data_IF_733728136631
#
_entry.id   IF_733728136631
#
_cell.length_a   1.000
_cell.length_b   1.000
_cell.length_c   1.000
_cell.angle_alpha   90.00
_cell.angle_beta   90.00
_cell.angle_gamma   90.00
#
_symmetry.space_group_name_H-M   'P 1'
#
loop_
_entity.id
_entity.type
_entity.pdbx_description
1 polymer ?
#
# COMPACT_ATOMS: atom_id res chain seq x y z
N UNK A 1 57.92 -55.24 -15.52
CA UNK A 1 57.85 -55.18 -16.69
C UNK A 1 58.01 -53.38 -16.13
N UNK A 2 58.58 -52.43 -16.45
CA UNK A 2 59.43 -50.82 -16.13
C UNK A 2 59.03 -50.23 -15.36
N UNK A 3 60.50 -50.01 -14.34
CA UNK A 3 61.59 -48.96 -14.23
C UNK A 3 60.53 -47.55 -14.18
N UNK A 4 61.41 -46.34 -13.68
CA UNK A 4 62.42 -46.03 -12.89
C UNK A 4 62.38 -45.24 -11.77
N UNK A 5 63.73 -45.03 -11.44
CA UNK A 5 63.90 -44.09 -10.38
C UNK A 5 64.77 -42.83 -11.37
N UNK A 6 65.21 -41.44 -10.69
CA UNK A 6 65.55 -41.23 -9.72
C UNK A 6 65.68 -39.76 -9.10
N UNK A 7 66.29 -39.67 -7.51
CA UNK A 7 66.92 -38.62 -7.27
C UNK A 7 66.94 -37.26 -7.59
N UNK A 8 66.79 -36.27 -6.21
CA UNK A 8 67.48 -35.26 -6.29
C UNK A 8 67.37 -34.24 -5.34
N UNK A 9 68.02 -34.44 -3.60
CA UNK A 9 69.23 -33.46 -3.52
C UNK A 9 68.96 -31.98 -3.33
N UNK A 10 68.78 -31.54 -2.29
CA UNK A 10 69.82 -30.64 -0.90
C UNK A 10 68.73 -29.92 0.04
N UNK A 11 69.71 -29.13 1.10
CA UNK A 11 70.29 -29.55 1.97
C UNK A 11 69.74 -28.96 3.36
N UNK A 12 70.46 -29.00 4.70
CA UNK A 12 70.59 -28.64 5.86
C UNK A 12 71.10 -27.17 6.11
N UNK A 13 70.24 -25.98 7.08
CA UNK A 13 70.76 -25.41 7.97
C UNK A 13 70.02 -24.87 8.65
N UNK A 14 70.41 -25.30 10.28
CA UNK A 14 69.84 -24.42 11.39
C UNK A 14 70.83 -23.24 11.87
N UNK A 15 69.34 -22.35 12.43
CA UNK A 15 69.96 -21.15 13.11
C UNK A 15 68.88 -20.17 13.06
N UNK A 16 68.59 -19.30 14.31
CA UNK A 16 68.94 -19.00 15.60
C UNK A 16 67.84 -18.76 16.62
N UNK A 17 67.17 -19.04 17.43
CA UNK A 17 65.97 -18.30 18.22
C UNK A 17 66.53 -16.34 18.38
N UNK A 18 64.80 -16.15 18.62
CA UNK A 18 64.98 -15.16 19.84
C UNK A 18 63.28 -15.00 19.89
N UNK A 19 62.77 -14.87 21.14
CA UNK A 19 61.04 -15.35 22.06
C UNK A 19 60.49 -14.13 21.96
N UNK A 20 59.41 -14.21 22.24
CA UNK A 20 58.94 -13.53 22.79
C UNK A 20 58.16 -11.79 21.88
N UNK A 21 56.51 -11.72 21.74
CA UNK A 21 56.04 -10.83 21.13
C UNK A 21 54.39 -11.17 20.91
N UNK A 22 53.83 -11.40 22.16
CA UNK A 22 52.05 -11.42 21.98
C UNK A 22 51.96 -10.04 20.98
N UNK A 23 51.49 -10.41 20.18
CA UNK A 23 50.71 -9.46 19.02
C UNK A 23 49.31 -8.78 19.55
N UNK A 24 48.71 -8.14 20.97
CA UNK A 24 47.86 -8.04 21.27
C UNK A 24 46.40 -7.50 20.30
N UNK A 25 46.72 -7.38 18.92
CA UNK A 25 46.23 -6.62 18.17
C UNK A 25 45.25 -6.98 17.36
N UNK A 26 45.17 -8.32 17.22
CA UNK A 26 43.94 -9.26 16.10
C UNK A 26 43.09 -9.77 16.84
N UNK A 27 43.36 -9.81 18.36
CA UNK A 27 42.13 -10.63 19.17
C UNK A 27 41.13 -9.72 19.60
N UNK A 28 41.04 -8.41 19.60
CA UNK A 28 40.85 -7.14 20.36
C UNK A 28 38.90 -7.09 19.49
N UNK A 29 39.64 -7.18 18.03
CA UNK A 29 38.22 -6.88 17.23
C UNK A 29 37.62 -8.48 17.22
N UNK A 30 38.30 -9.58 17.30
CA UNK A 30 37.56 -11.00 17.12
C UNK A 30 36.53 -10.51 18.23
N UNK A 31 36.89 -10.77 19.71
CA UNK A 31 36.07 -10.68 20.65
C UNK A 31 35.00 -9.64 20.70
N UNK A 32 35.37 -8.46 20.45
CA UNK A 32 34.34 -7.56 19.90
C UNK A 32 32.98 -7.91 19.45
N UNK A 33 33.57 -8.28 17.85
CA UNK A 33 32.66 -9.24 17.34
C UNK A 33 31.48 -10.13 18.10
N UNK A 34 32.65 -11.35 18.59
CA UNK A 34 31.86 -12.48 19.31
C UNK A 34 31.17 -11.99 20.23
N UNK A 35 31.39 -11.12 21.16
CA UNK A 35 30.24 -10.11 22.39
C UNK A 35 29.03 -9.96 21.35
N UNK A 36 29.34 -9.11 20.54
CA UNK A 36 28.24 -8.81 19.62
C UNK A 36 27.31 -9.81 19.52
N UNK A 37 27.77 -10.72 19.07
CA UNK A 37 26.89 -12.07 18.10
C UNK A 37 26.36 -12.39 19.78
N UNK A 38 27.11 -12.63 20.86
CA UNK A 38 26.41 -13.59 21.60
C UNK A 38 25.31 -12.48 22.22
N UNK A 39 25.40 -11.19 22.37
CA UNK A 39 24.58 -10.45 22.79
C UNK A 39 23.22 -10.48 21.82
N UNK A 40 23.48 -10.70 20.53
CA UNK A 40 22.30 -11.02 19.33
C UNK A 40 21.51 -12.12 19.90
N UNK A 41 22.05 -13.19 20.54
CA UNK A 41 21.68 -14.29 20.54
C UNK A 41 20.91 -14.79 21.98
N UNK A 42 21.44 -13.85 23.10
CA UNK A 42 20.63 -13.51 24.11
C UNK A 42 19.30 -13.14 23.91
N UNK A 43 19.38 -12.13 23.02
CA UNK A 43 18.17 -11.45 22.25
C UNK A 43 16.81 -12.47 22.26
N UNK A 44 17.35 -12.76 20.68
CA UNK A 44 16.68 -14.08 19.88
C UNK A 44 16.40 -14.99 20.87
N UNK A 45 16.67 -15.59 21.77
CA UNK A 45 16.31 -16.48 23.09
C UNK A 45 14.74 -15.49 23.89
N UNK A 46 15.55 -14.45 24.73
CA UNK A 46 14.35 -13.92 25.45
C UNK A 46 13.10 -13.72 24.48
N UNK A 47 13.18 -13.49 23.15
CA UNK A 47 12.23 -12.83 21.95
C UNK A 47 11.51 -14.61 22.54
N UNK A 48 11.93 -15.31 21.71
CA UNK A 48 11.25 -16.90 21.60
C UNK A 48 10.36 -16.81 22.49
N UNK A 49 11.03 -17.03 24.09
CA UNK A 49 10.45 -17.20 25.14
C UNK A 49 8.83 -16.20 25.56
N UNK A 50 9.19 -14.68 25.10
CA UNK A 50 7.97 -14.13 25.16
C UNK A 50 6.88 -14.33 24.04
N UNK A 51 7.64 -14.62 23.09
CA UNK A 51 6.53 -15.53 21.84
C UNK A 51 5.77 -16.57 22.18
N UNK A 52 6.30 -17.17 22.73
CA UNK A 52 5.64 -18.59 23.60
C UNK A 52 4.89 -17.78 24.23
N UNK A 53 5.04 -17.51 25.80
CA UNK A 53 4.23 -16.98 26.38
C UNK A 53 3.49 -15.68 25.96
N UNK A 54 3.39 -15.30 25.23
CA UNK A 54 2.50 -14.60 23.91
C UNK A 54 1.10 -15.43 24.01
N UNK A 55 1.61 -16.63 23.03
CA UNK A 55 0.33 -17.72 22.81
C UNK A 55 -0.39 -18.47 23.39
N UNK A 56 0.45 -18.50 24.53
CA UNK A 56 -0.22 -19.37 26.04
C UNK A 56 -1.65 -17.77 26.20
N UNK A 57 -0.84 -16.93 26.41
CA UNK A 57 -1.80 -15.83 26.85
C UNK A 57 -3.52 -15.55 25.92
N UNK A 58 -2.90 -16.21 24.65
CA UNK A 58 -4.14 -15.55 23.78
C UNK A 58 -5.36 -17.15 23.78
N UNK A 59 -4.19 -18.22 24.28
CA UNK A 59 -5.38 -19.49 24.29
C UNK A 59 -5.80 -19.60 25.55
N UNK A 60 -5.64 -18.57 26.87
CA UNK A 60 -5.86 -18.98 27.76
C UNK A 60 -7.17 -17.59 27.39
N UNK A 61 -7.32 -16.53 26.47
CA UNK A 61 -7.92 -15.19 26.24
C UNK A 61 -8.87 -16.45 25.64
N UNK A 62 -8.62 -17.02 24.44
CA UNK A 62 -10.08 -17.74 23.92
C UNK A 62 -10.92 -18.58 24.62
N UNK A 63 -10.21 -19.56 25.60
CA UNK A 63 -11.11 -19.85 26.39
C UNK A 63 -11.92 -19.55 27.36
N UNK A 64 -11.27 -18.29 27.46
CA UNK A 64 -12.32 -17.29 28.22
C UNK A 64 -13.60 -16.95 27.46
N UNK A 65 -13.58 -16.78 26.19
CA UNK A 65 -14.30 -16.28 25.35
C UNK A 65 -15.25 -17.45 25.19
N UNK A 66 -14.86 -18.45 24.75
CA UNK A 66 -15.78 -19.92 24.39
C UNK A 66 -16.66 -20.21 25.62
N UNK A 67 -16.47 -19.66 27.47
CA UNK A 67 -17.13 -20.06 28.02
C UNK A 67 -18.53 -19.05 28.07
N UNK A 68 -17.66 -17.34 27.80
CA UNK A 68 -19.42 -16.48 27.81
C UNK A 68 -19.86 -16.19 26.80
N UNK A 69 -19.91 -17.13 25.18
CA UNK A 69 -20.78 -17.26 24.53
C UNK A 69 -21.75 -18.54 24.87
N UNK A 70 -21.72 -19.23 25.59
CA UNK A 70 -22.54 -20.19 26.23
C UNK A 70 -23.20 -19.99 27.28
N UNK A 71 -22.69 -18.74 27.95
CA UNK A 71 -24.00 -17.92 28.89
C UNK A 71 -24.94 -16.95 28.36
N UNK A 72 -24.86 -16.34 26.81
CA UNK A 72 -25.55 -15.55 25.97
C UNK A 72 -26.36 -16.15 25.32
N UNK A 73 -26.74 -17.20 25.03
CA UNK A 73 -27.81 -17.96 23.95
C UNK A 73 -29.75 -18.07 24.77
N UNK A 74 -29.59 -17.46 25.87
CA UNK A 74 -30.54 -17.89 26.97
C UNK A 74 -31.95 -16.15 27.20
N UNK A 75 -31.39 -15.39 26.49
CA UNK A 75 -32.26 -14.19 26.83
C UNK A 75 -32.33 -13.05 25.60
N UNK A 76 -33.34 -13.12 24.50
CA UNK A 76 -33.97 -11.95 23.78
C UNK A 76 -34.47 -12.53 22.51
N UNK A 77 -35.78 -12.93 23.17
CA UNK A 77 -36.94 -12.98 21.72
C UNK A 77 -37.25 -11.81 21.52
N UNK A 78 -37.94 -11.57 20.58
CA UNK A 78 -39.46 -10.64 20.86
C UNK A 78 -39.77 -9.33 20.28
N UNK A 79 -40.38 -8.36 19.41
CA UNK A 79 -40.78 -8.41 18.49
C UNK A 79 -41.49 -7.10 17.82
N UNK A 80 -41.64 -7.08 16.89
CA UNK A 80 -42.90 -6.03 16.33
C UNK A 80 -42.27 -4.44 15.78
N UNK A 81 -42.57 -4.53 14.43
CA UNK A 81 -43.70 -3.51 13.54
C UNK A 81 -43.34 -3.83 12.35
N UNK A 82 -44.75 -4.08 11.69
CA UNK A 82 -45.30 -4.30 10.22
C UNK A 82 -46.55 -3.06 10.23
N UNK A 83 -46.46 -3.01 8.81
CA UNK A 83 -47.29 -1.92 7.83
C UNK A 83 -48.76 -0.94 8.31
N UNK A 84 -48.40 0.47 7.64
CA UNK A 84 -49.92 0.32 6.74
C UNK A 84 -49.96 1.99 6.58
N UNK A 85 -50.36 2.27 5.15
CA UNK A 85 -50.69 3.54 4.50
C UNK A 85 -52.41 3.82 5.25
N UNK A 86 -52.64 5.47 4.98
CA UNK A 86 -54.07 5.61 4.02
C UNK A 86 -53.86 6.76 3.46
N UNK A 87 -54.67 7.32 2.15
CA UNK A 87 -54.95 8.07 1.04
C UNK A 87 -55.81 8.98 0.85
N UNK A 88 -55.83 9.67 0.10
CA UNK A 88 -56.16 11.55 -0.11
C UNK A 88 -57.70 12.12 -0.05
N UNK A 89 -58.35 12.77 -0.20
CA UNK A 89 -59.12 13.32 -0.61
C UNK A 89 -59.16 14.80 -1.36
N UNK A 90 -59.64 14.96 -2.45
CA UNK A 90 -60.52 16.02 -3.66
C UNK A 90 -60.96 17.82 -3.37
N UNK A 91 -60.52 18.23 -4.40
CA UNK A 91 -61.49 19.68 -4.86
C UNK A 91 -61.69 20.53 -4.22
N UNK A 92 -62.60 21.53 -5.15
CA UNK A 92 -61.66 22.18 -6.76
C UNK A 92 -62.13 23.65 -6.55
N UNK A 93 -61.78 24.66 -7.89
CA UNK A 93 -62.66 25.95 -8.32
C UNK A 93 -62.06 26.53 -9.68
N UNK A 94 -62.64 27.28 -10.41
CA UNK A 94 -63.08 27.01 -11.34
C UNK A 94 -62.21 28.38 -12.48
N UNK A 95 -61.99 28.32 -13.56
CA UNK A 95 -62.27 29.57 -14.78
C UNK A 95 -62.24 29.12 -16.07
N UNK A 96 -62.68 28.36 -16.96
CA UNK A 96 -62.21 28.24 -18.81
C UNK A 96 -61.60 29.15 -19.50
N UNK A 97 -60.05 28.75 -19.64
CA UNK A 97 -59.69 29.42 -21.34
C UNK A 97 -59.75 28.12 -21.96
N UNK A 98 -60.89 28.22 -22.95
CA UNK A 98 -61.12 27.15 -24.59
C UNK A 98 -59.73 27.22 -25.02
N UNK A 99 -59.11 26.09 -25.40
CA UNK A 99 -57.93 25.85 -26.00
C UNK A 99 -57.88 25.43 -27.37
N UNK A 100 -58.98 25.88 -27.98
CA UNK A 100 -58.96 25.96 -29.51
C UNK A 100 -58.43 27.47 -30.08
N UNK A 101 -57.81 28.54 -29.29
CA UNK A 101 -57.67 29.69 -29.91
C UNK A 101 -55.77 29.43 -30.00
N UNK A 102 -55.33 28.96 -29.24
CA UNK A 102 -53.84 28.59 -29.23
C UNK A 102 -53.28 28.01 -30.37
N UNK A 103 -54.51 26.82 -31.41
CA UNK A 103 -53.96 26.12 -32.53
C UNK A 103 -53.91 26.33 -33.46
N UNK A 104 -54.24 28.17 -34.10
CA UNK A 104 -54.19 28.55 -35.08
C UNK A 104 -52.52 29.88 -35.34
N UNK A 105 -51.54 29.02 -35.44
CA UNK A 105 -50.27 29.77 -36.39
C UNK A 105 -49.73 28.83 -36.92
N UNK A 106 -49.92 29.01 -38.51
CA UNK A 106 -49.08 28.10 -39.30
C UNK A 106 -47.72 28.34 -39.51
N UNK A 107 -46.86 27.34 -38.85
CA UNK A 107 -45.63 26.47 -38.30
C UNK A 107 -44.99 26.44 -40.25
N UNK A 108 -44.25 26.97 -40.55
CA UNK A 108 -43.88 26.63 -41.77
C UNK A 108 -43.47 24.75 -41.66
N UNK A 109 -43.92 23.94 -42.19
CA UNK A 109 -43.49 22.27 -42.58
C UNK A 109 -41.79 22.37 -42.68
N UNK A 110 -41.42 21.79 -41.66
CA UNK A 110 -40.18 21.39 -40.97
C UNK A 110 -40.08 19.86 -41.72
N UNK A 111 -39.32 19.34 -43.00
CA UNK A 111 -39.10 18.07 -42.65
C UNK A 111 -38.62 17.35 -41.58
N UNK A 112 -39.18 16.56 -40.81
CA UNK A 112 -38.55 15.63 -39.43
C UNK A 112 -37.33 15.32 -40.26
N UNK A 113 -36.04 15.81 -39.33
CA UNK A 113 -34.90 14.25 -39.79
C UNK A 113 -35.00 13.48 -39.02
N UNK A 114 -34.15 12.38 -39.00
CA UNK A 114 -34.23 11.00 -38.49
C UNK A 114 -33.92 11.50 -36.92
N UNK A 115 -34.91 10.69 -35.77
CA UNK A 115 -34.75 10.60 -34.99
C UNK A 115 -33.52 10.23 -34.17
N UNK A 116 -32.87 11.00 -32.95
CA UNK A 116 -31.70 10.59 -32.64
C UNK A 116 -31.65 9.11 -32.12
N UNK A 117 -30.74 8.30 -32.44
CA UNK A 117 -30.82 6.80 -32.01
C UNK A 117 -30.48 7.55 -30.17
N UNK A 118 -31.48 6.67 -29.38
CA UNK A 118 -31.31 6.57 -27.88
C UNK A 118 -30.20 6.04 -27.72
N UNK A 119 -29.18 6.35 -27.10
CA UNK A 119 -27.75 5.54 -26.73
C UNK A 119 -28.47 5.47 -25.35
N UNK A 120 -28.70 3.97 -25.64
CA UNK A 120 -29.30 3.15 -23.94
C UNK A 120 -27.69 3.47 -23.28
N UNK A 121 -27.86 3.90 -22.22
CA UNK A 121 -26.69 4.19 -21.11
C UNK A 121 -26.67 2.57 -20.22
N UNK A 122 -25.26 2.45 -20.78
CA UNK A 122 -25.37 0.40 -20.06
C UNK A 122 -25.79 0.51 -18.52
N UNK A 123 -26.66 -0.59 -18.02
CA UNK A 123 -26.90 -0.36 -16.73
C UNK A 123 -25.58 -0.77 -15.45
N UNK A 124 -25.75 -0.41 -14.60
CA UNK A 124 -24.98 -0.67 -13.65
C UNK A 124 -24.36 -1.81 -13.55
N UNK A 125 -22.84 -1.71 -13.88
CA UNK A 125 -21.97 -3.08 -13.78
C UNK A 125 -22.28 -3.88 -12.07
N UNK A 126 -22.13 -5.34 -12.36
CA UNK A 126 -22.09 -5.86 -11.00
C UNK A 126 -20.72 -5.47 -10.38
N UNK A 127 -21.09 -4.94 -8.66
CA UNK A 127 -19.68 -4.96 -7.88
C UNK A 127 -19.01 -6.25 -7.68
N UNK A 128 -17.60 -6.23 -8.08
CA UNK A 128 -16.87 -7.41 -7.85
C UNK A 128 -16.91 -8.04 -6.63
N UNK A 129 -16.95 -9.24 -6.61
CA UNK A 129 -16.66 -9.78 -5.07
C UNK A 129 -15.22 -9.84 -4.00
N UNK A 130 -14.06 -9.42 -4.46
CA UNK A 130 -13.21 -8.96 -3.97
C UNK A 130 -13.49 -7.55 -3.36
N UNK A 131 -14.35 -7.00 -4.44
CA UNK A 131 -14.69 -5.39 -3.29
C UNK A 131 -15.72 -5.69 -2.84
N UNK A 132 -16.57 -6.47 -2.50
CA UNK A 132 -17.70 -6.95 -1.67
C UNK A 132 -17.01 -7.71 -0.46
N UNK A 133 -16.45 -8.46 -0.13
CA UNK A 133 -15.63 -9.33 0.87
C UNK A 133 -14.98 -7.70 1.92
N UNK A 134 -13.94 -7.00 1.14
CA UNK A 134 -13.78 -5.75 1.67
C UNK A 134 -14.54 -5.21 2.46
N UNK A 135 -15.51 -4.94 2.24
CA UNK A 135 -16.55 -3.95 2.74
C UNK A 135 -17.28 -4.94 4.55
N UNK A 136 -17.07 -5.91 4.20
CA UNK A 136 -17.90 -6.71 5.52
C UNK A 136 -16.36 -7.66 6.23
N UNK A 137 -15.00 -7.49 5.77
CA UNK A 137 -13.93 -7.52 6.08
C UNK A 137 -13.82 -6.70 7.82
N UNK A 138 -13.10 -7.41 8.83
CA UNK A 138 -12.78 -6.67 10.06
C UNK A 138 -11.59 -5.71 9.44
N UNK A 139 -11.88 -4.10 9.83
CA UNK A 139 -10.57 -3.52 9.48
C UNK A 139 -8.98 -3.81 10.09
N UNK A 140 -7.96 -3.91 9.20
CA UNK A 140 -6.63 -4.71 9.31
C UNK A 140 -6.16 -3.59 10.58
N UNK A 141 -5.33 -3.78 11.46
CA UNK A 141 -4.17 -2.58 11.47
C UNK A 141 -3.02 -2.65 11.07
N UNK A 142 -2.40 -1.51 10.98
CA UNK A 142 -2.38 -0.63 10.77
C UNK A 142 -3.30 0.34 10.14
N UNK A 143 -4.78 1.26 10.51
CA UNK A 143 -5.24 1.99 9.75
C UNK A 143 -4.45 3.43 9.29
N UNK A 144 -5.28 3.52 7.96
CA UNK A 144 -4.39 5.20 7.22
C UNK A 144 -4.23 4.68 5.68
N UNK A 145 -3.04 4.86 5.74
CA UNK A 145 -2.58 5.54 4.03
C UNK A 145 -1.34 5.29 4.21
N UNK A 146 -0.77 4.64 2.49
CA UNK A 146 0.61 3.77 2.29
C UNK A 146 1.40 5.15 0.74
N UNK A 147 2.30 5.57 0.95
CA UNK A 147 2.72 5.96 -0.11
C UNK A 147 3.72 5.13 -0.55
N UNK A 148 3.22 4.94 -1.99
CA UNK A 148 4.20 3.73 -3.53
C UNK A 148 4.74 4.27 -4.02
N UNK A 149 6.38 4.73 -4.30
CA UNK A 149 6.84 5.38 -4.82
C UNK A 149 7.42 4.75 -6.00
N UNK A 150 6.95 5.40 -7.32
CA UNK A 150 7.97 4.47 -8.42
C UNK A 150 8.83 5.22 -9.22
N UNK A 151 9.57 4.83 -10.12
CA UNK A 151 10.30 5.68 -10.95
C UNK A 151 9.90 5.96 -12.18
N UNK A 152 9.74 6.94 -12.37
CA UNK A 152 9.60 7.29 -14.04
C UNK A 152 10.18 7.97 -14.57
N UNK A 153 10.48 7.80 -16.21
CA UNK A 153 11.90 8.33 -17.10
C UNK A 153 11.27 10.16 -17.13
N UNK A 154 10.23 10.75 -16.85
CA UNK A 154 10.11 12.25 -16.59
C UNK A 154 8.77 12.00 -16.04
N UNK A 155 8.65 13.47 -16.15
CA UNK A 155 6.90 14.43 -15.94
C UNK A 155 5.76 13.64 -16.19
N UNK A 156 4.99 12.79 -16.25
CA UNK A 156 3.83 12.46 -17.03
C UNK A 156 2.52 13.30 -15.82
N UNK A 157 1.47 13.69 -16.73
CA UNK A 157 0.41 14.42 -16.04
C UNK A 157 -0.85 13.38 -15.42
N UNK A 158 -1.25 13.57 -14.29
CA UNK A 158 -1.41 12.70 -13.20
C UNK A 158 -2.89 12.07 -13.82
N UNK A 159 -3.67 12.98 -14.96
CA UNK A 159 -4.63 11.90 -15.58
C UNK A 159 -4.12 11.05 -16.74
N UNK A 160 -2.65 11.15 -17.08
CA UNK A 160 -2.03 9.80 -17.96
C UNK A 160 -1.47 8.83 -16.98
N UNK A 161 -0.85 9.59 -15.90
CA UNK A 161 -0.32 8.13 -14.76
C UNK A 161 -1.58 7.40 -14.10
N UNK A 162 -2.74 7.92 -13.82
CA UNK A 162 -4.68 7.61 -13.50
C UNK A 162 -4.72 6.22 -14.95
N UNK A 163 -4.54 6.95 -15.81
CA UNK A 163 -5.12 5.75 -17.01
C UNK A 163 -3.84 4.66 -17.15
N UNK A 164 -2.40 4.55 -17.31
CA UNK A 164 -1.65 3.52 -17.11
C UNK A 164 -1.97 2.87 -15.78
N UNK A 165 -2.23 3.41 -14.60
CA UNK A 165 -2.63 2.12 -13.55
C UNK A 165 -3.55 1.76 -14.14
N UNK A 166 -4.73 2.09 -14.33
CA UNK A 166 -5.86 1.52 -14.95
C UNK A 166 -6.13 0.19 -16.01
N UNK A 167 -4.83 0.76 -16.53
CA UNK A 167 -4.42 -0.26 -17.73
C UNK A 167 -3.80 -1.96 -17.37
N UNK A 168 -3.52 -1.59 -16.03
CA UNK A 168 -2.43 -2.95 -15.65
C UNK A 168 -3.55 -3.24 -14.47
N UNK A 169 -5.02 -2.63 -14.40
CA UNK A 169 -5.97 -3.53 -13.83
C UNK A 169 -6.03 -2.79 -11.91
N UNK A 170 -5.48 -1.61 -11.83
CA UNK A 170 -5.50 -0.96 -10.68
C UNK A 170 -6.53 -0.06 -10.55
N UNK A 171 -7.69 -0.25 -9.62
CA UNK A 171 -8.39 0.76 -9.88
C UNK A 171 -8.81 2.09 -8.98
N UNK A 172 -8.76 2.90 -9.93
CA UNK A 172 -8.54 4.45 -9.61
C UNK A 172 -9.05 4.69 -8.36
N UNK A 173 -10.53 4.46 -8.19
CA UNK A 173 -11.19 4.80 -7.24
C UNK A 173 -10.65 4.60 -5.87
N UNK A 174 -9.48 3.69 -5.89
CA UNK A 174 -8.63 3.04 -4.17
C UNK A 174 -7.85 3.68 -4.61
N UNK A 175 -7.27 4.55 -5.24
CA UNK A 175 -6.23 5.43 -5.40
C UNK A 175 -6.81 7.19 -5.19
N UNK A 176 -6.58 7.51 -3.62
CA UNK A 176 -6.14 9.08 -2.89
C UNK A 176 -5.46 9.81 -3.92
N UNK A 177 -4.21 9.55 -4.28
CA UNK A 177 -3.88 10.79 -4.75
C UNK A 177 -2.70 10.03 -5.13
N UNK A 178 -2.24 10.95 -6.84
CA UNK A 178 -0.76 11.07 -7.09
C UNK A 178 -0.15 12.05 -7.23
N UNK A 179 1.23 12.16 -6.65
CA UNK A 179 1.73 13.20 -6.47
C UNK A 179 3.23 12.85 -7.34
N UNK A 180 4.05 13.68 -7.52
CA UNK A 180 5.08 13.90 -8.22
C UNK A 180 6.15 14.02 -7.55
N UNK A 181 6.94 14.19 -5.74
CA UNK A 181 7.49 15.09 -5.80
C UNK A 181 8.98 15.02 -6.21
N UNK A 182 9.02 14.66 -7.48
CA UNK A 182 10.43 14.88 -7.67
C UNK A 182 10.21 14.53 -9.66
N UNK A 183 11.38 15.27 -10.07
CA UNK A 183 10.79 14.59 -11.75
C UNK A 183 11.03 13.54 -12.65
N UNK A 184 11.33 12.38 -11.63
CA UNK A 184 11.41 11.24 -12.05
C UNK A 184 11.03 10.10 -10.96
N UNK A 185 10.13 10.65 -10.03
CA UNK A 185 9.47 9.51 -8.84
C UNK A 185 8.09 10.42 -9.40
N UNK A 186 7.18 9.02 -9.31
CA UNK A 186 5.89 9.23 -8.93
C UNK A 186 5.75 8.69 -7.45
N UNK A 187 4.71 9.45 -6.52
CA UNK A 187 4.00 8.94 -5.19
C UNK A 187 2.44 8.81 -5.61
N UNK A 188 2.55 7.74 -5.24
CA UNK A 188 0.53 7.35 -5.18
C UNK A 188 0.55 6.68 -3.73
N UNK A 189 -0.75 7.94 -3.35
CA UNK A 189 -1.24 7.24 -2.20
C UNK A 189 -2.63 6.28 -1.69
N UNK A 190 -2.33 5.18 -1.66
CA UNK A 190 -3.09 4.23 -1.39
C UNK A 190 -3.19 3.46 -0.11
N UNK A 191 -4.72 3.09 0.40
CA UNK A 191 -4.99 2.93 1.49
C UNK A 191 -4.38 1.26 1.66
N UNK A 192 -3.95 1.43 3.17
CA UNK A 192 -2.85 0.14 3.82
C UNK A 192 -3.37 -1.16 3.50
N UNK A 193 -4.53 -1.34 3.13
CA UNK A 193 -5.31 -2.85 2.84
C UNK A 193 -5.27 -3.11 1.25
N UNK A 194 -5.09 -1.81 0.80
CA UNK A 194 -5.16 -1.81 -0.60
C UNK A 194 -3.69 -2.19 -1.59
N UNK A 195 -2.74 -1.41 -0.48
CA UNK A 195 -1.55 -1.60 -1.09
C UNK A 195 -0.83 -2.97 -1.43
N UNK A 196 -1.19 -3.94 -0.08
CA UNK A 196 -0.09 -5.47 -1.23
C UNK A 196 -0.81 -5.72 -2.16
N UNK A 197 -2.41 -5.97 -2.59
CA UNK A 197 -2.44 -5.92 -4.01
C UNK A 197 -1.96 -5.01 -5.27
N UNK A 198 -1.80 -3.63 -4.84
CA UNK A 198 -0.72 -2.63 -5.89
C UNK A 198 0.68 -3.33 -5.74
N UNK A 199 1.13 -3.65 -5.20
CA UNK A 199 2.39 -4.36 -5.10
C UNK A 199 2.45 -5.53 -5.80
N UNK A 200 1.48 -6.57 -5.47
CA UNK A 200 1.64 -7.77 -6.10
C UNK A 200 0.86 -7.31 -7.84
N UNK A 201 0.30 -6.07 -8.47
CA UNK A 201 -0.48 -5.48 -9.77
C UNK A 201 1.40 -5.30 -10.37
N UNK A 202 2.09 -4.32 -9.57
CA UNK A 202 3.48 -3.95 -9.93
C UNK A 202 4.43 -4.89 -10.50
N UNK A 203 4.49 -5.93 -9.35
CA UNK A 203 5.88 -6.95 -9.43
C UNK A 203 5.41 -7.83 -10.81
N UNK A 204 3.53 -7.99 -10.86
CA UNK A 204 3.32 -8.86 -12.16
C UNK A 204 3.71 -8.14 -13.52
N UNK A 205 3.62 -7.02 -13.31
CA UNK A 205 3.97 -6.41 -14.59
C UNK A 205 5.72 -5.37 -14.49
N UNK A 206 6.34 -6.24 -13.87
CA UNK A 206 8.01 -5.81 -13.55
C UNK A 206 8.24 -4.36 -13.25
N UNK A 207 7.11 -3.66 -12.55
CA UNK A 207 7.54 -2.41 -12.42
C UNK A 207 7.69 -2.71 -10.85
N UNK A 208 9.19 -1.81 -10.67
CA UNK A 208 9.98 -1.49 -9.30
C UNK A 208 9.53 -0.51 -8.63
N UNK A 209 9.24 -0.93 -7.72
CA UNK A 209 8.32 0.28 -6.19
C UNK A 209 10.11 0.29 -5.70
N UNK A 210 10.13 2.06 -5.50
CA UNK A 210 10.88 2.31 -4.35
C UNK A 210 10.79 2.56 -3.02
N UNK A 211 11.35 1.38 -2.39
CA UNK A 211 11.30 1.69 -0.87
C UNK A 211 12.01 2.44 -0.01
N UNK A 212 13.38 3.08 -0.85
CA UNK A 212 14.28 3.55 -0.42
C UNK A 212 14.13 5.09 -0.07
N UNK A 213 12.90 5.39 -0.77
CA UNK A 213 12.73 6.85 -1.17
C UNK A 213 12.19 7.32 -0.18
N UNK A 214 12.90 8.84 0.48
CA UNK A 214 11.78 9.27 1.94
C UNK A 214 12.02 10.88 1.12
N UNK A 215 11.22 11.88 0.58
CA UNK A 215 10.30 13.05 0.20
C UNK A 215 11.13 14.10 0.89
N UNK A 216 11.58 13.46 2.18
CA UNK A 216 11.94 14.94 3.08
C UNK A 216 13.39 14.74 3.22
N UNK A 217 14.03 13.84 2.40
CA UNK A 217 15.90 13.67 2.41
C UNK A 217 16.05 15.36 1.74
N UNK A 218 17.29 15.85 1.67
CA UNK A 218 18.02 16.90 1.22
C UNK A 218 18.31 16.49 -0.17
N UNK A 219 18.43 15.41 -0.46
CA UNK A 219 18.57 15.31 -1.83
C UNK A 219 17.76 15.31 -2.43
N UNK A 220 16.40 15.02 -2.06
CA UNK A 220 15.53 15.59 -3.01
C UNK A 220 14.83 16.54 -3.25
N UNK A 221 15.08 17.21 -2.57
CA UNK A 221 15.29 19.25 -2.72
C UNK A 221 15.83 19.14 -4.39
N UNK A 222 15.57 19.92 -5.44
CA UNK A 222 15.64 20.02 -6.64
C UNK A 222 15.68 21.20 -6.96
N UNK A 223 15.40 22.93 -5.98
CA UNK A 223 15.11 23.90 -6.56
C UNK A 223 16.44 24.50 -6.74
N UNK A 224 16.24 25.07 -7.85
CA UNK A 224 17.56 25.83 -8.32
C UNK A 224 18.39 27.13 -7.23
N UNK A 225 17.20 27.71 -6.76
CA UNK A 225 17.61 28.38 -5.53
C UNK A 225 18.72 27.60 -3.89
N UNK A 226 18.23 26.24 -4.18
CA UNK A 226 19.16 25.34 -3.23
C UNK A 226 20.00 24.56 -3.27
N UNK A 227 20.55 24.93 -4.72
CA UNK A 227 21.45 24.26 -5.64
C UNK A 227 23.09 24.08 -4.89
N UNK A 228 23.28 25.96 -4.54
CA UNK A 228 24.09 26.16 -3.72
C UNK A 228 25.01 25.93 -2.36
N UNK A 229 23.44 25.98 -1.38
CA UNK A 229 23.23 25.09 -0.58
C UNK A 229 23.88 23.78 0.42
N UNK A 230 24.43 24.01 1.95
CA UNK A 230 25.22 23.05 2.08
C UNK A 230 24.16 22.04 2.42
N UNK A 231 24.11 20.57 2.09
CA UNK A 231 23.29 19.59 2.93
C UNK A 231 22.74 19.62 4.17
N UNK A 232 23.68 20.28 4.85
CA UNK A 232 22.10 20.73 6.54
C UNK A 232 21.83 21.54 6.27
N UNK A 233 21.75 22.65 5.46
CA UNK A 233 20.60 23.63 5.05
C UNK A 233 19.64 23.13 4.21
N UNK A 234 19.81 21.90 3.83
CA UNK A 234 19.01 21.83 2.44
C UNK A 234 17.83 20.34 3.39
N UNK A 235 18.80 19.99 4.50
CA UNK A 235 17.99 19.18 5.57
C UNK A 235 16.80 19.97 6.35
N UNK A 236 17.36 21.22 7.00
CA UNK A 236 16.79 22.18 7.49
C UNK A 236 15.41 22.37 6.71
N UNK A 237 15.33 22.84 5.34
CA UNK A 237 14.53 23.52 4.74
C UNK A 237 13.41 22.12 4.65
N UNK A 238 13.95 21.01 4.06
CA UNK A 238 12.72 20.06 4.48
C UNK A 238 12.39 19.56 5.36
N UNK A 239 12.70 19.86 6.41
CA UNK A 239 11.75 19.71 7.55
C UNK A 239 11.06 20.22 7.91
N UNK A 240 11.48 21.70 7.41
CA UNK A 240 10.33 23.09 7.38
C UNK A 240 8.89 22.48 7.08
N UNK A 241 8.95 21.85 5.99
CA UNK A 241 7.96 21.82 4.86
C UNK A 241 7.84 20.53 4.54
N UNK A 242 6.96 19.44 5.50
CA UNK A 242 6.89 18.30 5.48
C UNK A 242 5.61 17.72 4.41
#
# INVERSE_FOLDING_TARGET
MKSDNPSASKPTRCILSKPYGDEPSKTLLETGQFNAIMAKLTIVESLAKRLEAALDRIAALESQLGHRVSTATSSSAESKYAQEQPAQPTTPSQHPVTYASIASSPTKYYKPGPKPVKYYKPGPRPIPIPRVQRLFSPPTEPKGYKFLYLSQKGRVPTGEIRRSLSAIGIINSRIIDVHAPTQNTCGILVHHDYAPEVVEKFKQHGIKILEEFNPTDANTIRDPEHANKTITERTDIAKKYP
#
